data_IF_009210831475
#
_entry.id   IF_009210831475
#
_cell.length_a   1.000
_cell.length_b   1.000
_cell.length_c   1.000
_cell.angle_alpha   90.00
_cell.angle_beta   90.00
_cell.angle_gamma   90.00
#
_symmetry.space_group_name_H-M   'P 1'
#
loop_
_entity.id
_entity.type
_entity.pdbx_description
1 polymer ?
#
# COMPACT_ATOMS: atom_id res chain seq x y z
N UNK A 1 7.84 26.95 -15.49
CA UNK A 1 8.65 25.79 -14.94
C UNK A 1 8.42 24.09 -15.27
N UNK A 2 9.22 23.73 -15.90
CA UNK A 2 8.87 22.74 -16.02
C UNK A 2 8.65 21.35 -14.73
N UNK A 3 7.61 20.37 -15.22
CA UNK A 3 6.44 19.71 -14.80
C UNK A 3 7.55 18.64 -13.70
N UNK A 4 7.57 17.27 -13.30
CA UNK A 4 7.98 16.53 -12.42
C UNK A 4 8.36 15.84 -14.05
N UNK A 5 9.92 14.95 -13.99
CA UNK A 5 9.95 14.58 -15.24
C UNK A 5 10.32 13.06 -14.87
N UNK A 6 10.03 12.33 -15.32
CA UNK A 6 10.23 10.63 -14.94
C UNK A 6 8.99 9.98 -13.96
N UNK A 7 7.87 10.40 -14.24
CA UNK A 7 6.32 10.02 -12.99
C UNK A 7 6.41 8.64 -13.42
N UNK A 8 6.46 7.41 -12.11
CA UNK A 8 6.12 6.33 -12.39
C UNK A 8 4.45 5.93 -11.80
N UNK A 9 3.97 4.83 -12.51
CA UNK A 9 3.04 4.32 -11.72
C UNK A 9 2.49 3.48 -12.06
N UNK A 10 1.99 2.62 -10.95
CA UNK A 10 1.54 1.21 -11.38
C UNK A 10 0.01 1.07 -10.90
N UNK A 11 -0.56 -0.05 -10.98
CA UNK A 11 -2.04 -0.63 -10.78
C UNK A 11 -1.96 -1.16 -9.00
N UNK A 12 -3.22 -0.54 -8.70
CA UNK A 12 -3.02 -0.81 -7.07
C UNK A 12 -3.32 -2.63 -7.05
N UNK A 13 -4.11 -3.26 -8.50
CA UNK A 13 -4.17 -4.64 -8.47
C UNK A 13 -3.25 -5.67 -8.56
N UNK A 14 -2.21 -4.75 -9.35
CA UNK A 14 -1.03 -5.91 -9.45
C UNK A 14 0.10 -5.96 -7.75
N UNK A 15 -0.16 -4.86 -6.45
CA UNK A 15 0.50 -5.03 -6.03
C UNK A 15 -0.32 -6.51 -5.11
N UNK A 16 0.91 -6.63 -4.28
CA UNK A 16 0.85 -8.11 -3.36
C UNK A 16 0.24 -7.69 -1.73
N UNK A 17 0.83 -7.01 -0.89
CA UNK A 17 0.98 -6.76 0.28
C UNK A 17 1.34 -4.99 -0.07
N UNK A 18 0.69 -3.96 0.89
CA UNK A 18 1.22 -2.76 1.64
C UNK A 18 1.37 -3.23 3.10
N UNK A 19 2.82 -2.09 3.49
CA UNK A 19 2.94 -2.21 4.63
C UNK A 19 3.64 -0.74 4.99
N UNK A 20 3.14 -0.19 5.84
CA UNK A 20 3.87 1.50 6.63
C UNK A 20 5.69 0.98 7.34
N UNK A 21 6.51 1.62 6.76
CA UNK A 21 7.85 1.94 7.56
C UNK A 21 8.25 2.92 7.89
N UNK A 22 8.32 2.79 9.08
CA UNK A 22 9.04 3.61 10.11
C UNK A 22 10.58 3.59 10.81
N UNK A 23 11.23 4.05 9.97
CA UNK A 23 12.91 3.83 10.33
C UNK A 23 13.31 2.13 9.63
N UNK A 24 12.71 2.38 8.59
CA UNK A 24 13.02 0.52 7.89
C UNK A 24 12.05 -0.31 8.39
N UNK A 25 11.74 -0.34 9.54
CA UNK A 25 10.80 -1.49 9.88
C UNK A 25 9.68 -1.20 9.63
N UNK A 26 8.68 -2.56 9.44
CA UNK A 26 7.07 -2.94 9.45
C UNK A 26 6.62 -2.56 11.04
N UNK A 27 5.67 -1.63 10.56
CA UNK A 27 4.84 -1.24 11.93
C UNK A 27 3.44 -1.25 11.64
N UNK A 28 2.91 -1.64 13.06
CA UNK A 28 0.98 -1.98 12.67
C UNK A 28 0.56 -0.06 12.77
N UNK A 29 -0.37 -0.48 12.12
CA UNK A 29 -0.68 0.79 11.46
C UNK A 29 -2.07 1.04 12.13
N UNK A 30 -2.67 0.13 12.97
CA UNK A 30 -3.60 1.01 14.01
C UNK A 30 -2.76 1.58 15.80
N UNK A 31 -1.36 0.82 15.28
CA UNK A 31 -0.97 1.24 16.57
C UNK A 31 0.19 2.22 16.26
N UNK A 32 0.49 3.07 15.30
CA UNK A 32 1.89 3.39 14.97
C UNK A 32 2.99 3.58 15.87
N UNK A 33 3.90 4.26 15.79
CA UNK A 33 4.99 4.62 16.55
C UNK A 33 5.02 6.15 16.68
N UNK A 34 4.81 6.92 17.48
CA UNK A 34 4.85 8.70 18.05
C UNK A 34 6.12 9.13 16.76
N UNK A 35 7.16 8.67 16.85
CA UNK A 35 8.14 9.29 16.32
C UNK A 35 8.68 8.33 15.53
N UNK A 36 9.60 8.85 14.27
CA UNK A 36 10.56 8.11 13.28
C UNK A 36 10.69 9.13 12.63
N UNK A 37 11.99 9.12 11.60
CA UNK A 37 13.12 9.90 10.87
C UNK A 37 12.35 9.76 9.49
N UNK A 38 12.36 7.84 9.01
CA UNK A 38 11.87 7.60 7.93
C UNK A 38 10.62 7.01 7.59
N UNK A 39 9.95 7.56 6.99
CA UNK A 39 8.47 7.40 6.97
C UNK A 39 7.74 6.83 5.35
N UNK A 40 7.33 5.65 5.03
CA UNK A 40 6.88 5.65 3.94
C UNK A 40 5.73 4.18 3.64
N UNK A 41 5.30 3.80 2.79
CA UNK A 41 4.35 2.93 2.34
C UNK A 41 5.29 2.30 1.40
N UNK A 42 5.67 0.77 2.19
CA UNK A 42 6.13 -0.32 1.11
C UNK A 42 5.27 -0.95 0.49
N UNK A 43 5.56 -0.74 -1.21
CA UNK A 43 3.86 -1.52 -2.22
C UNK A 43 4.61 -2.71 -2.56
N UNK A 44 4.93 -4.48 -2.50
CA UNK A 44 5.26 -5.04 -2.68
C UNK A 44 4.75 -5.86 -3.90
N UNK A 45 4.80 -6.56 -4.93
CA UNK A 45 4.63 -6.58 -5.86
C UNK A 45 5.09 -8.23 -6.43
N UNK A 46 4.69 -9.01 -7.23
CA UNK A 46 4.58 -10.75 -7.31
C UNK A 46 6.11 -10.25 -8.55
N UNK A 47 7.10 -11.48 -8.46
CA UNK A 47 8.32 -11.60 -9.02
C UNK A 47 8.05 -10.64 -10.19
N UNK A 48 9.11 -10.46 -11.23
CA UNK A 48 10.44 -10.24 -10.90
C UNK A 48 10.76 -8.82 -10.06
N UNK A 49 9.75 -7.92 -10.20
CA UNK A 49 9.71 -6.91 -9.70
C UNK A 49 9.60 -6.18 -7.74
N UNK A 50 10.74 -6.13 -7.15
CA UNK A 50 10.63 -6.41 -5.76
C UNK A 50 9.71 -5.51 -4.83
N UNK A 51 9.67 -4.12 -4.92
CA UNK A 51 9.16 -3.45 -3.80
C UNK A 51 9.20 -2.03 -4.08
N UNK A 52 8.30 -1.10 -4.16
CA UNK A 52 8.17 0.29 -4.52
C UNK A 52 7.86 0.80 -3.02
N UNK A 53 8.75 2.11 -2.80
CA UNK A 53 8.60 2.98 -1.57
C UNK A 53 8.50 4.29 -1.90
N UNK A 54 7.21 4.69 -1.19
CA UNK A 54 6.26 6.04 -1.28
C UNK A 54 6.89 6.62 0.10
N UNK A 55 7.67 7.70 -0.04
CA UNK A 55 7.94 8.44 1.29
C UNK A 55 6.92 9.53 1.90
N UNK A 56 6.50 9.20 2.91
CA UNK A 56 5.40 10.21 3.97
C UNK A 56 6.64 11.55 4.71
N UNK A 57 6.21 12.45 5.52
CA UNK A 57 6.18 13.09 5.73
C UNK A 57 6.15 13.03 7.30
N UNK A 58 4.69 12.58 7.51
CA UNK A 58 3.96 12.03 8.89
C UNK A 58 3.14 11.07 8.84
N UNK A 59 3.81 10.75 10.07
CA UNK A 59 3.22 9.03 10.74
C UNK A 59 1.48 8.90 10.29
N UNK A 60 0.59 9.80 10.87
CA UNK A 60 -0.63 9.50 11.06
C UNK A 60 -1.10 9.54 9.52
N UNK A 61 -0.48 10.41 9.05
CA UNK A 61 -1.08 10.74 7.31
C UNK A 61 -0.74 9.36 6.81
N UNK A 62 0.83 9.09 6.73
CA UNK A 62 0.88 7.65 6.24
C UNK A 62 -0.03 6.20 6.64
N UNK A 63 -0.22 6.13 8.12
CA UNK A 63 -0.96 5.40 8.72
C UNK A 63 -2.32 5.23 7.79
N UNK A 64 -3.07 6.21 7.71
CA UNK A 64 -4.43 6.08 7.39
C UNK A 64 -4.26 6.44 6.14
N UNK A 65 -3.43 6.28 4.89
CA UNK A 65 -3.35 6.02 3.52
C UNK A 65 -2.57 4.90 3.77
N UNK A 66 -2.48 4.28 4.39
CA UNK A 66 -2.18 2.61 4.47
C UNK A 66 -3.38 1.64 4.51
N UNK A 67 -4.11 2.33 5.97
CA UNK A 67 -5.79 1.59 5.83
C UNK A 67 -5.88 1.71 4.70
N UNK A 68 -6.86 2.86 4.07
CA UNK A 68 -7.11 3.20 2.87
C UNK A 68 -7.18 2.17 1.63
N UNK A 69 -5.86 1.90 1.54
CA UNK A 69 -5.09 1.18 0.17
C UNK A 69 -5.21 -0.10 0.67
N UNK A 70 -5.11 -0.53 1.89
CA UNK A 70 -5.43 -2.01 2.17
C UNK A 70 -6.89 -2.55 2.14
N UNK A 71 -7.86 -1.66 2.52
CA UNK A 71 -9.03 -1.65 2.21
C UNK A 71 -9.52 -2.13 0.62
N UNK A 72 -8.88 -0.98 -0.22
CA UNK A 72 -9.72 -1.09 -1.49
C UNK A 72 -8.82 -2.49 -2.03
N UNK A 73 -7.34 -2.66 -1.83
CA UNK A 73 -7.01 -3.86 -2.12
C UNK A 73 -7.92 -4.82 -2.02
N UNK A 74 -8.43 -5.03 -0.76
CA UNK A 74 -9.39 -5.94 -0.13
C UNK A 74 -10.73 -6.13 -1.32
N UNK A 75 -10.71 -5.33 -1.09
CA UNK A 75 -12.23 -4.83 -2.45
C UNK A 75 -12.03 -5.65 -3.43
N UNK A 76 -10.80 -4.82 -4.54
CA UNK A 76 -10.46 -5.29 -5.56
C UNK A 76 -10.33 -6.92 -6.06
N UNK A 77 -9.97 -7.58 -4.83
CA UNK A 77 -9.55 -8.73 -4.87
C UNK A 77 -11.00 -9.86 -4.79
N UNK A 78 -12.02 -9.14 -3.55
CA UNK A 78 -13.45 -9.93 -3.55
C UNK A 78 -14.19 -9.99 -4.75
N UNK A 79 -13.85 -8.53 -5.59
CA UNK A 79 -14.96 -8.79 -6.61
C UNK A 79 -14.36 -9.94 -7.75
N UNK A 80 -13.90 -10.39 -7.85
CA UNK A 80 -13.32 -11.56 -8.76
C UNK A 80 -13.35 -13.07 -7.83
N UNK A 81 -14.60 -13.15 -6.86
CA UNK A 81 -15.03 -14.37 -5.87
C UNK A 81 -15.95 -14.81 -7.23
N UNK A 82 -15.72 -15.73 -7.81
CA UNK A 82 -17.22 -16.12 -8.54
C UNK A 82 -18.19 -16.57 -7.39
N UNK A 83 -19.24 -15.70 -7.58
CA UNK A 83 -20.69 -16.13 -6.71
C UNK A 83 -20.76 -17.79 -7.28
N UNK A 84 -20.55 -18.85 -6.14
CA UNK A 84 -20.93 -19.67 -6.65
C UNK A 84 -22.73 -19.66 -6.31
N UNK A 85 -23.36 -19.65 -7.79
CA UNK A 85 -24.60 -20.11 -8.22
C UNK A 85 -24.97 -21.52 -7.44
N UNK A 86 -25.30 -21.49 -6.32
CA UNK A 86 -26.20 -22.47 -5.98
C UNK A 86 -27.68 -22.05 -6.43
N UNK A 87 -28.05 -22.24 -7.35
CA UNK A 87 -29.61 -22.93 -8.35
C UNK A 87 -29.60 -23.96 -7.61
N UNK A 88 -30.62 -24.24 -6.52
CA UNK A 88 -31.56 -25.90 -6.37
C UNK A 88 -32.82 -24.97 -6.40
#
# INVERSE_FOLDING_TARGET
STGPINLESFSLQEVQSIQLLVDNQAVDLETPPTKGRSIALEFSFPEPVSVIKVPFTEIPLAAEWGKYLQQQLKRSRQDFSPKVSTDQ
#
